data_IF_323600600969
#
_entry.id   IF_323600600969
#
_cell.length_a   1.000
_cell.length_b   1.000
_cell.length_c   1.000
_cell.angle_alpha   90.00
_cell.angle_beta   90.00
_cell.angle_gamma   90.00
#
_symmetry.space_group_name_H-M   'P 1'
#
loop_
_entity.id
_entity.type
_entity.pdbx_description
1 polymer ?
#
# COMPACT_ATOMS: atom_id res chain seq x y z
N UNK A 1 -32.65 37.84 2.98
CA UNK A 1 -31.53 36.85 2.37
C UNK A 1 -32.29 35.53 2.87
N UNK A 2 -31.94 34.73 1.36
CA UNK A 2 -31.73 33.44 1.49
C UNK A 2 -30.65 32.81 1.56
N UNK A 3 -30.11 31.93 2.53
CA UNK A 3 -29.37 31.25 3.10
C UNK A 3 -29.65 29.94 2.34
N UNK A 4 -28.72 29.85 1.60
CA UNK A 4 -28.46 28.66 0.79
C UNK A 4 -27.52 27.98 1.12
N UNK A 5 -27.77 26.46 1.71
CA UNK A 5 -27.93 25.36 2.31
C UNK A 5 -26.58 24.68 1.76
N UNK A 6 -25.40 24.37 1.53
CA UNK A 6 -24.60 23.76 0.55
C UNK A 6 -24.82 22.30 0.74
N UNK A 7 -25.46 21.80 -0.06
CA UNK A 7 -25.77 19.76 -0.25
C UNK A 7 -23.93 19.25 -0.22
N UNK A 8 -24.28 18.63 0.89
CA UNK A 8 -22.88 17.51 1.48
C UNK A 8 -22.62 16.93 -0.42
N UNK A 9 -21.45 17.22 -0.43
CA UNK A 9 -21.02 16.33 -1.63
C UNK A 9 -21.80 15.03 -1.44
N UNK A 10 -22.32 14.34 -2.31
CA UNK A 10 -22.11 12.69 -2.63
C UNK A 10 -21.02 11.86 -2.83
N UNK A 11 -20.58 11.17 -1.64
CA UNK A 11 -19.67 10.79 -2.18
C UNK A 11 -19.74 8.95 -3.48
N UNK A 12 -19.12 9.00 -3.78
CA UNK A 12 -19.58 8.16 -5.32
C UNK A 12 -18.40 7.11 -5.03
N UNK A 13 -19.40 5.69 -4.67
CA UNK A 13 -18.10 4.75 -4.93
C UNK A 13 -18.29 4.10 -6.46
N UNK A 14 -17.09 4.00 -6.94
CA UNK A 14 -16.92 3.29 -8.27
C UNK A 14 -16.23 2.52 -8.74
N UNK A 15 -16.24 1.53 -9.38
CA UNK A 15 -16.35 -0.02 -9.65
C UNK A 15 -15.46 -0.46 -10.61
N UNK A 16 -14.45 -1.23 -10.85
CA UNK A 16 -13.67 -1.07 -12.26
C UNK A 16 -13.16 -2.95 -12.40
N UNK A 17 -13.98 -3.16 -13.65
CA UNK A 17 -13.67 -4.31 -13.84
C UNK A 17 -12.51 -4.79 -14.81
N UNK A 18 -11.10 -5.48 -14.19
CA UNK A 18 -10.05 -5.48 -15.11
C UNK A 18 -10.09 -7.00 -15.34
N UNK A 19 -10.12 -7.67 -16.49
CA UNK A 19 -9.96 -8.60 -16.41
C UNK A 19 -8.43 -9.25 -17.06
N UNK A 20 -7.98 -9.68 -16.53
CA UNK A 20 -6.63 -10.43 -16.46
C UNK A 20 -6.88 -11.70 -16.64
N UNK A 21 -5.97 -12.48 -17.48
CA UNK A 21 -6.09 -13.91 -18.32
C UNK A 21 -4.91 -14.17 -17.26
N UNK A 22 -5.61 -15.27 -16.29
CA UNK A 22 -4.22 -16.37 -16.18
C UNK A 22 -2.82 -16.09 -16.02
N UNK A 23 -2.71 -16.51 -14.55
CA UNK A 23 -0.82 -16.47 -14.17
C UNK A 23 -0.77 -17.85 -14.33
N UNK A 24 0.42 -18.57 -14.89
CA UNK A 24 0.79 -20.14 -14.92
C UNK A 24 1.03 -20.26 -13.45
N UNK A 25 0.38 -21.47 -13.03
CA UNK A 25 0.46 -22.34 -11.50
C UNK A 25 2.28 -22.30 -11.37
N UNK A 26 3.00 -21.07 -10.53
CA UNK A 26 4.60 -22.00 -10.85
C UNK A 26 4.47 -23.51 -9.79
N UNK A 27 4.57 -24.73 -9.99
CA UNK A 27 4.79 -25.82 -9.36
C UNK A 27 6.46 -25.70 -9.22
N UNK A 28 6.42 -25.46 -7.95
CA UNK A 28 8.13 -25.58 -7.44
C UNK A 28 8.65 -26.77 -7.95
N UNK A 29 9.21 -27.31 -8.73
CA UNK A 29 10.05 -28.52 -8.82
C UNK A 29 11.25 -28.86 -8.06
N UNK A 30 11.34 -29.35 -7.08
CA UNK A 30 12.14 -29.83 -6.54
C UNK A 30 13.21 -30.81 -6.99
N UNK A 31 14.29 -30.46 -8.19
CA UNK A 31 15.06 -31.68 -8.97
C UNK A 31 16.15 -31.46 -7.86
N UNK A 32 16.88 -31.94 -7.65
CA UNK A 32 18.24 -32.65 -7.32
C UNK A 32 18.94 -32.84 -8.63
N UNK A 33 20.05 -32.19 -8.84
CA UNK A 33 20.96 -32.09 -9.89
C UNK A 33 22.16 -31.60 -9.31
N UNK A 34 23.08 -32.84 -8.78
CA UNK A 34 24.34 -32.95 -8.45
C UNK A 34 25.09 -33.10 -10.10
N UNK A 35 25.78 -32.26 -10.43
CA UNK A 35 26.35 -32.60 -12.05
C UNK A 35 27.32 -31.22 -12.08
N UNK A 36 28.25 -30.58 -11.81
CA UNK A 36 29.30 -29.69 -11.74
C UNK A 36 29.93 -30.07 -13.06
N UNK A 37 29.77 -29.85 -14.24
CA UNK A 37 31.16 -30.12 -15.61
C UNK A 37 31.42 -28.77 -16.08
N UNK A 38 32.81 -28.50 -15.90
CA UNK A 38 33.17 -27.29 -16.26
C UNK A 38 33.10 -26.76 -17.46
N UNK A 39 33.00 -25.48 -17.53
CA UNK A 39 32.95 -24.46 -18.80
C UNK A 39 33.15 -23.23 -18.28
N UNK A 40 34.77 -23.15 -18.61
CA UNK A 40 35.47 -22.20 -18.77
C UNK A 40 35.27 -20.86 -20.17
N UNK A 41 34.72 -19.35 -19.25
CA UNK A 41 34.16 -18.77 -20.34
C UNK A 41 34.82 -17.61 -19.17
N UNK A 42 35.83 -16.44 -20.54
CA UNK A 42 37.00 -15.55 -19.35
C UNK A 42 35.80 -14.54 -18.96
N UNK A 43 35.66 -13.91 -17.84
CA UNK A 43 35.65 -12.86 -17.62
C UNK A 43 37.16 -11.78 -17.64
N UNK A 44 36.70 -10.37 -18.22
CA UNK A 44 37.00 -8.85 -18.29
C UNK A 44 37.34 -9.29 -17.01
N UNK A 45 38.98 -8.91 -16.48
CA UNK A 45 39.22 -8.64 -15.46
C UNK A 45 39.53 -6.78 -15.71
N UNK A 46 38.49 -5.53 -15.17
CA UNK A 46 38.80 -4.31 -15.03
C UNK A 46 39.13 -4.06 -13.29
N UNK A 47 40.33 -4.38 -12.58
CA UNK A 47 40.77 -4.15 -11.61
C UNK A 47 41.11 -2.73 -11.82
N UNK A 48 41.26 -1.75 -11.06
CA UNK A 48 42.24 -0.46 -10.64
C UNK A 48 41.73 0.70 -11.23
N UNK A 49 40.97 1.67 -10.29
CA UNK A 49 42.08 3.15 -9.93
C UNK A 49 41.31 3.28 -8.66
N UNK A 50 41.87 3.50 -7.39
CA UNK A 50 41.68 4.14 -6.32
C UNK A 50 41.96 5.30 -6.20
N UNK A 51 41.40 6.52 -5.75
CA UNK A 51 42.45 7.03 -4.69
C UNK A 51 41.74 8.03 -4.17
N UNK A 52 41.90 8.19 -3.14
CA UNK A 52 42.24 9.22 -1.42
C UNK A 52 40.45 9.97 -1.45
N UNK A 53 39.91 9.48 -0.16
CA UNK A 53 39.48 10.50 0.50
C UNK A 53 39.63 10.87 1.86
N UNK A 54 40.29 11.84 2.12
CA UNK A 54 40.64 11.78 3.46
C UNK A 54 39.96 11.45 4.95
N UNK A 55 40.79 10.59 5.88
CA UNK A 55 39.88 10.66 7.16
C UNK A 55 39.26 11.67 8.35
N UNK A 56 37.78 11.66 7.93
CA UNK A 56 37.29 13.21 8.44
C UNK A 56 36.84 12.25 10.12
N UNK A 57 37.52 12.70 11.22
CA UNK A 57 37.13 12.19 12.36
C UNK A 57 35.98 12.93 12.84
N UNK A 58 35.44 11.95 13.53
CA UNK A 58 33.67 12.10 13.92
C UNK A 58 33.96 12.71 15.85
N UNK A 59 34.34 13.92 16.39
CA UNK A 59 34.32 14.80 17.09
C UNK A 59 32.78 15.19 17.72
N UNK A 60 32.61 14.02 18.32
CA UNK A 60 30.87 13.97 18.97
C UNK A 60 31.58 14.66 19.95
N UNK A 61 30.47 15.96 19.90
CA UNK A 61 30.29 16.77 20.76
C UNK A 61 28.81 16.28 21.78
N UNK A 62 29.02 15.56 22.65
CA UNK A 62 28.53 15.30 23.87
C UNK A 62 27.27 16.94 23.88
N UNK A 63 26.18 17.05 23.57
CA UNK A 63 25.09 17.64 24.43
C UNK A 63 24.47 17.09 25.68
N UNK A 64 24.94 17.44 26.53
CA UNK A 64 24.28 17.14 28.19
C UNK A 64 23.38 18.14 28.34
N UNK A 65 21.61 17.60 27.63
CA UNK A 65 20.85 17.73 28.52
C UNK A 65 20.57 17.05 29.62
N UNK A 66 20.69 18.38 30.78
CA UNK A 66 20.09 18.17 32.46
C UNK A 66 18.48 18.12 32.39
N UNK A 67 18.46 17.10 32.91
CA UNK A 67 16.85 17.09 33.09
C UNK A 67 16.81 17.44 34.71
N UNK A 68 15.67 18.45 34.60
CA UNK A 68 15.24 19.00 35.84
C UNK A 68 13.92 18.24 36.59
N UNK A 69 14.06 17.91 37.42
CA UNK A 69 12.98 17.52 38.42
C UNK A 69 11.75 17.01 38.26
N UNK A 70 12.06 15.58 38.89
CA UNK A 70 11.61 15.41 39.83
C UNK A 70 10.03 15.88 40.76
N UNK A 71 9.00 15.85 40.53
CA UNK A 71 7.88 15.88 41.24
C UNK A 71 7.00 15.33 41.72
N UNK A 72 7.68 14.16 42.88
CA UNK A 72 6.70 13.34 43.59
C UNK A 72 5.24 13.89 43.94
N UNK A 73 4.04 13.29 43.84
CA UNK A 73 2.60 13.47 44.12
C UNK A 73 2.33 12.48 44.97
N UNK A 74 2.15 12.47 46.19
CA UNK A 74 1.30 11.56 47.00
C UNK A 74 0.06 11.18 46.50
N UNK A 75 -0.40 9.60 46.78
CA UNK A 75 -1.71 8.95 46.86
C UNK A 75 -2.62 10.15 47.93
N UNK A 76 -3.89 9.57 47.50
CA UNK A 76 -4.73 8.97 49.02
C UNK A 76 -6.04 8.06 48.33
N UNK A 77 -6.08 7.03 49.32
CA UNK A 77 -7.36 6.69 49.88
C UNK A 77 -8.34 5.59 49.05
N UNK A 78 -7.23 4.64 48.91
CA UNK A 78 -8.79 3.25 49.26
C UNK A 78 -10.43 3.92 49.83
N UNK A 79 -10.94 3.03 48.99
CA UNK A 79 -12.80 3.58 49.21
C UNK A 79 -13.31 1.85 49.08
N UNK A 80 -13.36 1.62 49.70
CA UNK A 80 -14.35 0.24 50.08
C UNK A 80 -15.56 0.05 49.37
N UNK A 81 -16.59 -0.49 48.69
CA UNK A 81 -17.42 -0.33 47.94
C UNK A 81 -18.26 -1.68 48.45
N UNK A 82 -19.52 -1.39 49.27
CA UNK A 82 -20.08 -2.53 49.98
C UNK A 82 -21.44 -3.39 49.06
N UNK A 83 -21.27 -4.83 49.09
CA UNK A 83 -22.20 -5.65 48.28
C UNK A 83 -23.14 -5.40 48.99
N UNK A 84 -24.63 -4.78 48.49
CA UNK A 84 -26.17 -4.82 48.67
C UNK A 84 -26.66 -5.91 48.27
N UNK A 85 -27.06 -6.88 48.70
CA UNK A 85 -27.62 -8.14 48.13
C UNK A 85 -29.30 -7.75 47.76
N UNK A 86 -29.59 -7.23 46.91
CA UNK A 86 -30.88 -6.96 46.40
C UNK A 86 -31.85 -8.32 46.24
N UNK A 87 -33.26 -8.48 46.87
CA UNK A 87 -33.96 -9.33 46.98
C UNK A 87 -34.76 -10.20 45.94
N UNK A 88 -34.23 -11.68 45.74
CA UNK A 88 -35.20 -12.04 44.51
C UNK A 88 -36.63 -12.29 44.15
N UNK A 89 -37.46 -11.51 43.73
CA UNK A 89 -38.67 -11.73 43.39
C UNK A 89 -38.65 -13.20 42.48
N UNK A 90 -39.65 -14.13 43.77
CA UNK A 90 -40.17 -15.62 42.95
C UNK A 90 -41.39 -15.07 42.24
N UNK A 91 -41.38 -14.89 40.74
CA UNK A 91 -42.04 -15.17 39.61
C UNK A 91 -42.24 -16.51 39.47
N UNK A 92 -43.92 -16.36 39.46
CA UNK A 92 -44.66 -17.47 39.24
C UNK A 92 -44.62 -18.36 37.66
N UNK A 93 -44.44 -19.70 37.91
CA UNK A 93 -43.85 -20.58 36.81
C UNK A 93 -45.00 -20.61 35.64
N UNK A 94 -44.66 -19.33 34.16
CA UNK A 94 -45.46 -19.61 33.17
C UNK A 94 -46.15 -20.67 32.56
N UNK A 95 -47.19 -21.49 32.43
CA UNK A 95 -47.57 -22.17 31.75
C UNK A 95 -47.33 -22.24 30.41
N UNK A 96 -46.53 -23.92 30.06
CA UNK A 96 -45.97 -23.38 28.58
C UNK A 96 -47.11 -23.55 27.72
N UNK A 97 -47.04 -22.23 26.77
CA UNK A 97 -47.42 -22.36 25.26
C UNK A 97 -47.12 -23.54 24.35
N UNK A 98 -48.08 -23.76 23.38
CA UNK A 98 -47.66 -24.74 22.42
C UNK A 98 -46.68 -23.73 21.54
N UNK A 99 -45.72 -24.62 20.67
CA UNK A 99 -44.93 -24.16 20.24
C UNK A 99 -45.61 -24.12 18.73
N UNK A 100 -45.20 -23.02 17.84
CA UNK A 100 -45.68 -22.17 16.94
C UNK A 100 -45.21 -23.43 15.70
N UNK A 101 -46.53 -24.00 14.81
CA UNK A 101 -45.77 -24.64 13.73
C UNK A 101 -44.88 -24.07 13.10
N UNK A 102 -43.89 -24.23 12.53
CA UNK A 102 -42.91 -23.79 11.89
C UNK A 102 -43.35 -23.76 10.39
N UNK A 103 -43.33 -21.73 10.02
CA UNK A 103 -43.93 -21.86 8.78
C UNK A 103 -42.39 -21.69 7.83
N UNK A 104 -42.68 -22.42 7.03
CA UNK A 104 -41.60 -22.36 5.70
C UNK A 104 -40.86 -21.03 5.69
N UNK A 105 -40.15 -21.03 5.89
CA UNK A 105 -38.87 -19.29 5.84
C UNK A 105 -38.97 -19.59 4.34
N UNK A 106 -39.45 -18.50 3.53
CA UNK A 106 -39.17 -18.14 1.95
C UNK A 106 -38.02 -18.03 1.73
N UNK A 107 -37.74 -19.37 1.29
CA UNK A 107 -36.27 -19.20 0.42
C UNK A 107 -35.87 -17.90 -0.30
N UNK A 108 -34.62 -17.33 -0.07
CA UNK A 108 -33.99 -16.00 -0.51
C UNK A 108 -33.73 -16.33 -2.25
N UNK A 109 -34.68 -15.51 -2.84
CA UNK A 109 -34.55 -15.40 -4.25
C UNK A 109 -33.34 -14.76 -4.34
N UNK A 110 -32.03 -15.50 -4.96
CA UNK A 110 -30.52 -14.73 -5.25
C UNK A 110 -30.92 -13.02 -5.77
N UNK A 111 -30.62 -12.51 -4.93
CA UNK A 111 -30.24 -11.01 -4.91
C UNK A 111 -29.67 -11.04 -6.43
N UNK A 112 -29.49 -11.00 -7.67
CA UNK A 112 -28.13 -10.67 -8.34
C UNK A 112 -27.60 -9.17 -8.18
N UNK A 113 -26.20 -9.72 -7.52
CA UNK A 113 -25.96 -7.90 -7.64
C UNK A 113 -25.92 -7.29 -8.43
N UNK A 114 -26.29 -5.99 -7.92
CA UNK A 114 -26.25 -4.60 -9.40
C UNK A 114 -25.23 -5.14 -9.78
N UNK A 115 -25.21 -5.02 -11.35
CA UNK A 115 -24.36 -4.64 -12.10
C UNK A 115 -23.18 -3.00 -11.96
N UNK A 116 -22.10 -3.64 -11.49
CA UNK A 116 -21.46 -2.20 -11.08
C UNK A 116 -21.17 -1.41 -12.28
N UNK A 117 -21.74 -0.33 -12.56
CA UNK A 117 -21.86 1.04 -13.28
C UNK A 117 -20.34 1.23 -13.23
N UNK A 118 -19.44 0.61 -14.02
CA UNK A 118 -17.77 1.05 -14.25
C UNK A 118 -17.84 2.44 -14.75
N UNK A 119 -17.33 3.90 -13.87
CA UNK A 119 -16.79 4.60 -14.64
C UNK A 119 -15.45 4.77 -15.35
N UNK A 120 -15.55 5.04 -16.51
CA UNK A 120 -14.24 4.57 -17.63
C UNK A 120 -13.23 5.15 -16.95
N UNK A 121 -13.38 5.64 -15.87
CA UNK A 121 -11.79 6.97 -15.43
C UNK A 121 -10.88 6.62 -14.52
N UNK A 122 -10.74 5.72 -14.38
CA UNK A 122 -9.43 4.88 -13.78
C UNK A 122 -9.31 3.72 -14.48
N UNK A 123 -7.73 3.59 -14.62
CA UNK A 123 -7.39 2.48 -15.34
C UNK A 123 -6.28 1.78 -14.75
N UNK A 124 -6.51 0.52 -14.30
CA UNK A 124 -4.89 -0.65 -13.71
C UNK A 124 -4.38 -0.86 -14.85
N UNK A 125 -2.96 -0.54 -14.64
CA UNK A 125 -2.05 -1.28 -15.79
C UNK A 125 -1.07 -1.85 -14.58
N UNK A 126 -0.21 -3.17 -15.28
CA UNK A 126 0.65 -3.51 -15.33
C UNK A 126 0.72 -4.15 -13.55
N UNK A 127 -0.36 -4.84 -13.74
CA UNK A 127 -1.21 -5.45 -12.02
C UNK A 127 -0.75 -6.73 -12.44
N UNK A 128 0.20 -7.61 -11.29
CA UNK A 128 0.51 -8.94 -11.02
C UNK A 128 -0.24 -9.49 -9.41
N UNK A 129 -0.01 -10.67 -9.28
CA UNK A 129 -0.59 -11.48 -8.00
C UNK A 129 0.45 -12.66 -7.69
N UNK A 130 0.96 -12.43 -6.79
CA UNK A 130 2.10 -13.52 -6.15
C UNK A 130 1.79 -14.40 -5.09
N UNK A 131 2.24 -15.09 -4.31
CA UNK A 131 1.54 -15.75 -3.21
C UNK A 131 2.83 -15.10 -2.55
N UNK A 132 2.00 -14.44 -1.09
CA UNK A 132 2.57 -13.89 0.38
C UNK A 132 3.59 -14.91 0.82
N UNK A 133 4.72 -14.90 0.81
CA UNK A 133 5.87 -15.77 1.64
C UNK A 133 5.74 -15.66 3.19
N UNK A 134 5.04 -14.30 3.44
CA UNK A 134 5.20 -13.90 5.08
C UNK A 134 3.45 -14.46 5.58
N UNK A 135 2.30 -14.21 4.55
CA UNK A 135 1.00 -13.76 5.27
C UNK A 135 0.19 -15.17 4.96
N UNK A 136 1.09 -16.40 4.65
CA UNK A 136 -0.39 -17.19 3.76
C UNK A 136 -1.26 -16.48 3.17
N UNK A 137 -0.94 -15.83 2.15
CA UNK A 137 -1.95 -15.19 0.91
C UNK A 137 -1.00 -14.82 -0.20
N UNK A 138 -2.05 -13.80 -0.66
CA UNK A 138 -1.51 -13.30 -2.17
C UNK A 138 -1.25 -11.79 -1.83
N UNK A 139 -0.07 -11.42 -2.11
CA UNK A 139 0.38 -9.70 -2.54
C UNK A 139 -0.29 -9.63 -4.22
N UNK A 140 -0.69 -8.50 -4.01
CA UNK A 140 -0.93 -7.89 -5.77
C UNK A 140 -0.56 -6.21 -5.54
N UNK A 141 0.74 -6.44 -6.81
CA UNK A 141 1.37 -4.94 -7.30
C UNK A 141 0.34 -4.56 -8.71
N UNK A 142 0.49 -3.48 -8.72
CA UNK A 142 0.18 -2.71 -9.69
C UNK A 142 0.31 -1.18 -9.98
N UNK A 143 -0.31 -0.25 -11.09
CA UNK A 143 -0.38 0.85 -11.01
C UNK A 143 -1.97 1.31 -11.63
N UNK A 144 -2.34 2.37 -10.78
CA UNK A 144 -3.67 3.10 -11.33
C UNK A 144 -3.70 4.21 -11.87
N UNK A 145 -4.23 4.86 -12.95
CA UNK A 145 -4.43 5.65 -13.60
C UNK A 145 -5.89 6.61 -13.55
N UNK A 146 -5.56 7.77 -12.91
CA UNK A 146 -6.09 9.02 -13.18
C UNK A 146 -6.93 9.68 -14.34
N UNK A 147 -7.78 8.76 -14.76
CA UNK A 147 -8.61 9.74 -16.33
C UNK A 147 -9.80 10.47 -15.89
N UNK A 148 -10.41 11.19 -14.71
CA UNK A 148 -11.05 11.89 -14.31
C UNK A 148 -11.10 13.02 -14.91
N UNK A 149 -10.06 13.31 -15.74
CA UNK A 149 -9.70 14.73 -16.33
C UNK A 149 -9.56 16.10 -14.89
N UNK A 150 -9.71 15.79 -13.72
CA UNK A 150 -9.26 16.19 -12.68
C UNK A 150 -8.59 15.78 -11.74
N UNK A 151 -7.97 16.89 -10.60
CA UNK A 151 -6.87 15.72 -9.58
C UNK A 151 -7.59 15.18 -8.18
N UNK A 152 -7.92 13.59 -8.17
CA UNK A 152 -8.38 12.89 -7.28
C UNK A 152 -7.52 12.52 -6.05
N UNK A 153 -8.54 12.40 -4.79
CA UNK A 153 -8.22 11.84 -3.65
C UNK A 153 -8.70 10.84 -3.38
N UNK A 154 -7.53 9.45 -3.28
CA UNK A 154 -8.34 8.37 -2.83
C UNK A 154 -8.66 8.19 -1.82
N UNK A 155 -9.89 7.39 -1.63
CA UNK A 155 -10.44 7.27 -0.31
C UNK A 155 -10.11 5.57 -0.40
N UNK A 156 -10.20 4.93 -0.77
CA UNK A 156 -10.04 3.24 -0.74
C UNK A 156 -9.40 2.87 -2.34
N UNK A 157 -8.74 1.74 -1.77
CA UNK A 157 -8.52 0.63 -3.21
C UNK A 157 -8.99 -0.30 -2.53
N UNK A 158 -9.78 -1.74 -3.18
CA UNK A 158 -10.29 -2.90 -3.03
C UNK A 158 -10.07 -3.98 -4.43
N UNK A 159 -10.43 -5.02 -4.21
CA UNK A 159 -10.45 -5.97 -4.76
C UNK A 159 -11.26 -7.15 -4.37
N UNK A 160 -12.00 -7.86 -5.42
CA UNK A 160 -12.69 -8.98 -5.63
C UNK A 160 -12.26 -10.36 -6.08
N UNK A 161 -12.01 -11.25 -5.59
CA UNK A 161 -11.25 -12.58 -6.36
C UNK A 161 -12.07 -13.72 -6.19
N UNK A 162 -11.90 -14.36 -7.55
CA UNK A 162 -12.44 -15.09 -8.20
C UNK A 162 -12.35 -16.17 -8.40
N UNK A 163 -12.36 -17.50 -8.03
CA UNK A 163 -11.35 -18.35 -8.84
C UNK A 163 -12.16 -18.85 -9.98
N UNK A 164 -11.49 -20.32 -10.66
CA UNK A 164 -11.73 -20.77 -11.97
C UNK A 164 -12.84 -20.92 -12.58
N UNK A 165 -13.82 -21.22 -11.64
CA UNK A 165 -15.12 -21.29 -11.65
C UNK A 165 -16.16 -20.19 -11.76
N UNK A 166 -15.40 -18.72 -11.78
CA UNK A 166 -16.14 -17.06 -11.46
C UNK A 166 -16.48 -17.29 -10.09
N UNK A 167 -16.70 -17.69 -9.20
CA UNK A 167 -17.29 -17.70 -7.48
C UNK A 167 -16.33 -16.77 -7.11
N UNK A 168 -16.66 -15.88 -6.30
CA UNK A 168 -15.80 -14.92 -4.96
C UNK A 168 -15.27 -16.26 -3.93
N UNK A 169 -13.81 -15.81 -4.35
CA UNK A 169 -12.86 -16.76 -2.91
C UNK A 169 -12.39 -15.51 -2.10
N UNK A 170 -12.36 -14.35 -2.17
CA UNK A 170 -11.86 -13.58 -1.32
C UNK A 170 -12.61 -11.91 -2.16
N UNK A 171 -12.18 -10.49 -0.41
CA UNK A 171 -12.73 -9.86 -0.81
C UNK A 171 -11.08 -8.47 0.49
N UNK A 172 -10.78 -7.59 -0.53
CA UNK A 172 -9.43 -6.98 0.15
C UNK A 172 -10.38 -6.05 1.01
N UNK A 173 -10.68 -5.36 2.02
CA UNK A 173 -11.19 -4.32 2.66
C UNK A 173 -10.12 -3.23 2.60
N UNK A 174 -10.47 -1.86 2.54
CA UNK A 174 -9.49 -0.67 2.23
C UNK A 174 -8.20 -0.79 3.37
N UNK A 175 -8.71 -1.56 4.34
CA UNK A 175 -6.96 -1.85 5.46
C UNK A 175 -5.98 -2.31 5.02
N UNK A 176 -6.00 -3.55 3.89
CA UNK A 176 -4.68 -4.00 3.37
C UNK A 176 -4.40 -4.11 1.93
N UNK A 177 -4.33 -2.56 1.90
CA UNK A 177 -4.42 -1.72 0.71
C UNK A 177 -3.38 -0.68 1.24
N UNK A 178 -2.16 -0.51 0.43
CA UNK A 178 -1.19 0.13 0.80
C UNK A 178 -1.09 1.37 -0.75
N UNK A 179 -0.86 2.44 -0.64
CA UNK A 179 -0.24 3.37 -1.82
C UNK A 179 0.12 4.76 -1.08
N UNK A 180 1.16 5.44 -2.40
CA UNK A 180 2.00 5.95 -1.15
C UNK A 180 1.60 7.22 -0.83
N UNK A 181 0.62 7.80 -1.89
CA UNK A 181 -0.01 8.90 -2.02
C UNK A 181 -1.84 9.34 -2.02
N UNK A 182 -1.78 10.79 -1.41
CA UNK A 182 -3.07 11.00 -1.27
C UNK A 182 -3.65 11.28 -2.30
N UNK A 183 -3.13 12.14 -3.54
CA UNK A 183 -3.85 12.85 -4.17
C UNK A 183 -2.85 12.41 -5.61
N UNK A 184 -4.15 12.10 -6.94
CA UNK A 184 -3.83 11.86 -8.11
C UNK A 184 -3.85 12.76 -9.09
N UNK A 185 -3.02 13.32 -9.52
CA UNK A 185 -3.40 14.58 -10.94
C UNK A 185 -4.11 14.02 -11.76
N UNK A 186 -5.07 14.70 -12.97
CA UNK A 186 -5.10 14.35 -14.05
C UNK A 186 -4.43 13.78 -14.87
N UNK A 187 -3.89 12.75 -15.73
CA UNK A 187 -3.69 11.31 -16.29
C UNK A 187 -2.22 10.76 -15.29
N UNK A 188 -2.13 10.88 -14.11
CA UNK A 188 -1.55 10.91 -13.55
C UNK A 188 -1.61 9.43 -12.65
N UNK A 189 -0.32 8.55 -12.57
CA UNK A 189 -0.42 7.46 -12.48
C UNK A 189 0.09 7.13 -10.75
N UNK A 190 -0.49 6.21 -10.07
CA UNK A 190 0.01 5.82 -8.48
C UNK A 190 0.20 3.82 -8.49
N UNK A 191 1.83 3.87 -8.01
CA UNK A 191 1.98 2.46 -7.78
C UNK A 191 0.87 2.00 -6.24
N UNK A 192 0.35 0.46 -6.39
CA UNK A 192 -0.44 0.15 -5.29
C UNK A 192 0.22 -1.24 -4.91
N UNK A 193 -0.21 -1.71 -3.41
CA UNK A 193 0.16 -2.69 -2.81
C UNK A 193 -1.05 -3.62 -2.43
N UNK A 194 -2.04 -4.60 -2.26
CA UNK A 194 -3.17 -4.95 -1.90
C UNK A 194 -2.12 -6.38 -1.28
N UNK A 195 -2.90 -6.39 -0.24
CA UNK A 195 -2.61 -8.06 0.50
C UNK A 195 -3.71 -8.86 0.84
N UNK A 196 -3.75 -10.14 0.37
CA UNK A 196 -5.05 -10.80 0.92
C UNK A 196 -4.77 -12.07 1.27
N UNK A 197 -5.17 -12.01 2.81
CA UNK A 197 -4.68 -13.29 3.41
C UNK A 197 -5.65 -14.64 3.00
N UNK A 198 -5.40 -15.74 3.50
CA UNK A 198 -5.72 -17.04 3.33
C UNK A 198 -6.65 -17.32 2.14
N UNK A 199 -6.18 -17.01 1.14
CA UNK A 199 -5.76 -17.29 -0.35
C UNK A 199 -4.57 -17.86 -0.74
N UNK A 200 -4.51 -18.81 -1.35
CA UNK A 200 -3.21 -19.21 -1.95
C UNK A 200 -2.94 -18.69 -3.53
N UNK A 201 -4.42 -19.22 -4.08
CA UNK A 201 -4.36 -18.49 -5.93
C UNK A 201 -5.93 -17.90 -6.35
N UNK A 202 -5.59 -17.06 -7.23
CA UNK A 202 -7.09 -16.67 -7.43
C UNK A 202 -6.90 -17.04 -8.88
N UNK A 203 -8.07 -17.08 -9.87
CA UNK A 203 -8.46 -17.42 -11.15
C UNK A 203 -8.57 -15.67 -12.41
N UNK A 204 -9.14 -15.24 -11.47
CA UNK A 204 -9.31 -13.33 -12.07
C UNK A 204 -9.31 -12.29 -10.55
N UNK A 205 -9.51 -11.45 -10.77
CA UNK A 205 -10.11 -10.57 -9.79
C UNK A 205 -10.78 -9.19 -10.64
N UNK A 206 -11.18 -8.64 -9.69
CA UNK A 206 -11.86 -7.33 -10.40
C UNK A 206 -11.27 -6.00 -9.35
N UNK A 207 -10.58 -4.45 -9.64
CA UNK A 207 -10.53 -4.37 -8.82
C UNK A 207 -11.07 -2.23 -8.88
N UNK A 208 -10.84 -1.59 -7.40
CA UNK A 208 -12.11 -0.71 -7.57
C UNK A 208 -10.61 0.58 -6.48
N UNK A 209 -11.32 1.56 -7.26
CA UNK A 209 -10.36 2.52 -6.68
C UNK A 209 -11.94 3.53 -6.09
N UNK A 210 -12.16 4.11 -5.26
CA UNK A 210 -12.84 5.05 -4.33
C UNK A 210 -12.03 6.37 -4.14
N UNK A 211 -12.44 7.10 -4.95
CA UNK A 211 -11.90 8.62 -4.90
C UNK A 211 -12.89 9.49 -4.87
N UNK A 212 -12.43 11.30 -4.64
CA UNK A 212 -13.37 12.40 -4.64
C UNK A 212 -12.61 13.52 -5.02
N UNK A 213 -12.63 14.08 -5.73
CA UNK A 213 -12.08 15.73 -6.43
C UNK A 213 -11.17 16.08 -5.61
N UNK A 214 -10.27 16.01 -6.24
CA UNK A 214 -9.05 16.95 -5.13
C UNK A 214 -9.40 18.81 -5.18
N UNK A 215 -9.65 19.45 -4.77
CA UNK A 215 -9.06 20.93 -4.83
C UNK A 215 -7.26 21.02 -5.23
N UNK A 216 -6.47 20.16 -4.34
CA UNK A 216 -5.46 20.27 -4.30
C UNK A 216 -5.14 19.47 -5.75
N UNK A 217 -3.90 20.31 -6.37
CA UNK A 217 -2.59 18.92 -7.57
C UNK A 217 -1.38 18.80 -7.10
N UNK A 218 -1.34 17.49 -6.79
CA UNK A 218 0.36 17.74 -6.72
C UNK A 218 1.41 18.11 -7.39
N UNK A 219 2.48 18.40 -7.17
CA UNK A 219 3.45 18.77 -7.90
C UNK A 219 3.78 17.25 -7.90
N UNK A 220 4.58 17.41 -9.70
CA UNK A 220 5.19 16.22 -9.96
C UNK A 220 6.83 16.52 -11.05
N UNK A 221 6.63 17.52 -11.19
CA UNK A 221 7.80 17.78 -11.44
C UNK A 221 9.15 17.86 -11.05
N UNK A 222 9.57 17.00 -10.39
CA UNK A 222 10.88 16.90 -10.02
C UNK A 222 12.34 16.15 -10.74
N UNK A 223 13.61 16.57 -10.15
CA UNK A 223 14.55 16.22 -11.19
C UNK A 223 15.16 15.00 -9.96
N UNK A 224 15.81 14.14 -10.77
CA UNK A 224 16.22 12.98 -10.18
C UNK A 224 18.00 13.30 -10.91
N UNK A 225 18.71 12.77 -9.90
CA UNK A 225 19.74 13.25 -10.18
C UNK A 225 20.97 11.82 -9.80
N UNK A 226 22.39 11.38 -10.50
CA UNK A 226 23.14 10.41 -9.43
C UNK A 226 22.64 9.32 -9.13
N UNK A 227 21.82 8.80 -10.25
CA UNK A 227 20.68 7.45 -9.58
C UNK A 227 21.89 6.24 -9.75
N UNK A 228 21.87 5.31 -8.30
CA UNK A 228 22.83 4.13 -7.96
C UNK A 228 21.37 3.24 -7.62
N UNK A 229 21.80 2.04 -8.08
CA UNK A 229 21.24 0.63 -8.16
C UNK A 229 22.40 -0.12 -7.18
N UNK A 230 21.28 -0.89 -6.38
CA UNK A 230 21.94 -2.09 -5.69
C UNK A 230 20.55 -3.05 -5.50
N UNK A 231 21.56 -4.40 -5.75
CA UNK A 231 21.13 -5.26 -5.50
C UNK A 231 21.69 -6.18 -4.37
N UNK A 232 21.08 -6.26 -2.95
CA UNK A 232 21.27 -6.62 -1.86
C UNK A 232 20.91 -7.79 -0.85
N UNK A 233 20.47 -8.97 -2.20
CA UNK A 233 19.97 -10.21 -1.87
C UNK A 233 18.77 -10.22 -1.65
N UNK A 234 18.18 -10.20 -0.79
CA UNK A 234 16.65 -10.27 -0.93
C UNK A 234 16.05 -8.53 -0.84
N UNK A 235 16.95 -7.39 -1.27
CA UNK A 235 16.16 -6.20 -1.26
C UNK A 235 16.98 -5.48 -2.79
N UNK A 236 16.09 -4.60 -3.15
CA UNK A 236 16.01 -4.18 -4.68
C UNK A 236 16.25 -2.66 -3.96
N UNK A 237 17.60 -1.92 -4.17
CA UNK A 237 17.52 -0.52 -3.56
C UNK A 237 17.87 0.38 -4.93
N UNK A 238 17.40 1.82 -4.76
CA UNK A 238 17.50 2.91 -5.82
C UNK A 238 18.17 3.89 -4.65
N UNK A 239 18.74 4.42 -4.93
CA UNK A 239 19.52 5.71 -4.17
C UNK A 239 19.96 6.59 -5.36
N UNK A 240 20.06 8.14 -5.04
CA UNK A 240 20.72 9.04 -6.11
C UNK A 240 19.94 10.81 -4.96
N UNK A 241 20.20 11.16 -5.62
CA UNK A 241 20.01 13.26 -5.52
C UNK A 241 18.31 13.53 -6.14
N UNK A 242 17.94 14.58 -5.46
CA UNK A 242 16.41 14.49 -5.23
C UNK A 242 16.39 16.23 -5.64
N UNK A 243 16.07 16.78 -6.85
CA UNK A 243 16.10 18.53 -6.74
C UNK A 243 14.54 18.68 -6.73
N UNK A 244 13.92 19.99 -6.14
CA UNK A 244 12.74 20.50 -6.23
C UNK A 244 12.70 21.79 -7.31
N UNK A 245 12.58 21.84 -8.31
CA UNK A 245 12.72 23.33 -8.90
C UNK A 245 11.65 23.83 -9.11
N UNK A 246 10.58 23.82 -8.34
CA UNK A 246 9.11 24.37 -8.05
C UNK A 246 9.40 25.29 -6.94
N UNK A 247 7.72 25.52 -6.07
CA UNK A 247 7.58 26.22 -5.04
C UNK A 247 7.68 25.04 -4.08
N UNK A 248 7.80 25.82 -2.64
CA UNK A 248 7.59 25.18 -1.31
C UNK A 248 7.16 24.14 -0.88
N UNK A 249 7.06 23.03 -1.02
CA UNK A 249 5.70 22.26 -0.66
C UNK A 249 5.44 22.38 0.75
N UNK A 250 4.15 21.96 0.86
CA UNK A 250 3.72 22.65 2.57
C UNK A 250 3.00 21.36 3.01
N UNK A 251 2.56 20.63 2.89
CA UNK A 251 2.28 19.47 3.13
C UNK A 251 3.11 17.85 3.36
N UNK A 252 3.71 17.73 2.35
CA UNK A 252 4.19 16.02 2.21
C UNK A 252 5.13 15.99 0.82
N UNK A 253 6.08 15.50 1.08
CA UNK A 253 6.97 15.26 -0.40
C UNK A 253 7.11 13.34 -0.04
N UNK A 254 6.43 12.88 -1.10
CA UNK A 254 6.81 11.37 -1.38
C UNK A 254 7.78 10.99 -2.75
N UNK A 255 8.78 10.42 -2.43
CA UNK A 255 9.55 9.87 -3.21
C UNK A 255 9.40 8.21 -3.55
N UNK A 256 9.25 7.78 -4.91
CA UNK A 256 8.87 6.47 -5.14
C UNK A 256 9.85 5.64 -6.05
N UNK A 257 10.24 4.59 -5.76
CA UNK A 257 10.60 3.75 -6.91
C UNK A 257 10.11 2.07 -7.14
N UNK A 258 9.59 2.44 -8.07
CA UNK A 258 8.14 1.32 -9.15
C UNK A 258 9.16 0.19 -9.91
N UNK A 259 9.02 -0.66 -9.19
CA UNK A 259 10.06 -1.04 -9.81
C UNK A 259 9.42 -2.80 -11.02
N UNK A 260 10.22 -3.02 -12.06
CA UNK A 260 9.18 -3.98 -13.12
C UNK A 260 10.25 -5.17 -13.39
N UNK A 261 9.76 -6.37 -13.80
CA UNK A 261 10.00 -7.15 -14.58
C UNK A 261 10.54 -7.04 -16.07
N UNK A 262 10.62 -7.74 -16.57
CA UNK A 262 11.16 -8.13 -18.38
C UNK A 262 9.58 -7.72 -18.83
N UNK A 263 8.94 -8.24 -18.34
CA UNK A 263 7.50 -8.28 -19.08
C UNK A 263 6.76 -7.00 -18.54
N UNK A 264 7.33 -6.05 -18.27
CA UNK A 264 7.13 -4.49 -17.69
C UNK A 264 5.65 -4.69 -16.89
N UNK A 265 5.75 -5.88 -15.99
CA UNK A 265 4.75 -5.75 -14.88
C UNK A 265 4.97 -5.20 -13.67
N UNK A 266 4.45 -4.36 -12.56
CA UNK A 266 5.06 -3.75 -11.07
C UNK A 266 5.15 -5.18 -10.33
N UNK A 267 6.78 -5.83 -10.31
CA UNK A 267 6.93 -6.50 -9.23
C UNK A 267 6.83 -6.41 -7.65
N UNK A 268 7.04 -4.55 -7.51
CA UNK A 268 6.98 -4.15 -6.49
C UNK A 268 7.47 -2.66 -5.99
N UNK A 269 7.30 -2.18 -5.25
CA UNK A 269 7.80 -0.61 -5.35
C UNK A 269 8.27 -0.04 -3.47
N UNK A 270 8.97 0.66 -3.72
CA UNK A 270 10.04 1.36 -2.34
C UNK A 270 9.29 2.77 -2.48
N UNK A 271 9.27 3.17 -1.28
CA UNK A 271 8.58 4.90 -1.22
C UNK A 271 9.44 5.46 0.24
N UNK A 272 10.05 6.94 0.60
CA UNK A 272 10.25 7.48 1.22
C UNK A 272 9.38 9.11 1.60
N UNK A 273 9.12 8.93 2.62
CA UNK A 273 8.22 10.17 3.03
C UNK A 273 8.58 11.15 3.34
N UNK A 274 8.68 12.44 3.19
CA UNK A 274 8.80 13.38 4.37
C UNK A 274 7.49 14.29 4.56
N UNK A 275 7.15 14.68 5.82
CA UNK A 275 6.19 15.64 6.27
C UNK A 275 6.30 16.45 6.83
N UNK A 276 5.65 17.25 6.49
CA UNK A 276 6.23 18.66 6.77
C UNK A 276 7.32 19.06 5.84
N UNK A 277 7.98 18.89 4.81
CA UNK A 277 9.03 19.05 4.27
C UNK A 277 9.35 20.45 4.54
N UNK A 278 9.35 21.39 4.77
CA UNK A 278 9.78 22.42 5.77
C UNK A 278 11.33 22.62 5.54
N UNK A 279 12.34 21.28 5.06
CA UNK A 279 13.91 21.74 4.64
C UNK A 279 14.25 20.86 3.60
N UNK A 280 13.12 20.65 2.61
CA UNK A 280 13.21 20.25 1.17
C UNK A 280 13.20 21.53 0.69
N UNK A 281 13.82 22.47 0.83
CA UNK A 281 14.55 23.52 0.60
C UNK A 281 14.97 24.00 -0.87
N UNK A 282 14.92 24.98 -2.13
CA UNK A 282 15.17 24.63 -3.42
C UNK A 282 16.68 24.50 -3.26
N UNK A 283 17.51 24.42 -2.92
CA UNK A 283 18.80 23.88 -2.53
C UNK A 283 19.83 23.75 -1.28
N UNK A 284 20.77 22.86 -1.03
CA UNK A 284 21.09 21.45 -1.71
C UNK A 284 20.02 20.13 -2.03
N UNK A 285 20.83 19.38 -2.98
CA UNK A 285 19.66 18.41 -3.62
C UNK A 285 19.33 17.28 -2.45
N UNK A 286 18.27 17.07 -2.11
CA UNK A 286 17.78 15.79 -0.88
C UNK A 286 18.44 14.29 -1.41
N UNK A 287 19.74 13.75 -1.10
CA UNK A 287 19.69 12.03 -0.75
C UNK A 287 18.45 11.76 -0.29
N UNK A 288 18.39 10.58 -1.34
CA UNK A 288 16.92 9.31 -0.81
C UNK A 288 17.97 8.40 -0.99
N UNK A 289 17.32 7.06 -0.56
CA UNK A 289 17.99 5.87 -0.89
C UNK A 289 16.28 4.79 -0.45
N UNK A 290 16.13 4.39 -1.19
CA UNK A 290 14.69 3.37 -1.40
C UNK A 290 14.97 2.20 -1.72
N UNK A 291 14.42 1.11 -1.21
CA UNK A 291 14.66 -0.14 -1.25
C UNK A 291 13.30 -0.93 -1.28
N UNK A 292 13.01 -1.70 -1.76
CA UNK A 292 11.76 -2.95 -1.86
C UNK A 292 12.33 -3.96 -1.54
N UNK A 293 11.66 -5.44 -0.57
CA UNK A 293 11.65 -6.55 -0.51
C UNK A 293 11.38 -6.82 -1.99
N UNK A 294 12.51 -7.72 -2.83
CA UNK A 294 12.47 -8.11 -3.90
C UNK A 294 11.49 -9.61 -4.28
N UNK A 295 11.44 -10.11 -2.99
CA UNK A 295 10.40 -11.27 -3.09
C UNK A 295 10.72 -12.48 -3.63
N UNK A 296 12.37 -12.69 -3.83
CA UNK A 296 12.55 -13.84 -5.12
C UNK A 296 12.09 -12.64 -6.82
N UNK A 297 11.49 -11.76 -7.06
CA UNK A 297 11.17 -11.39 -8.60
C UNK A 297 13.00 -11.16 -8.70
N UNK A 298 12.46 -11.17 -10.15
CA UNK A 298 13.60 -10.39 -11.00
C UNK A 298 13.32 -8.72 -11.01
N UNK A 299 14.14 -7.97 -10.98
CA UNK A 299 13.58 -6.50 -11.37
C UNK A 299 14.60 -6.29 -12.13
N UNK A 300 14.33 -5.65 -13.47
CA UNK A 300 14.16 -5.51 -15.50
C UNK A 300 14.54 -3.91 -15.04
N UNK A 301 13.83 -3.35 -14.68
CA UNK A 301 13.49 -1.60 -14.58
C UNK A 301 13.42 -1.19 -13.62
N UNK A 302 13.99 0.12 -13.04
CA UNK A 302 12.69 0.85 -12.22
C UNK A 302 12.38 2.27 -13.00
N UNK A 303 11.08 2.71 -12.18
CA UNK A 303 10.60 3.90 -12.31
C UNK A 303 10.63 4.84 -11.09
N UNK A 304 11.26 6.26 -11.52
CA UNK A 304 11.23 7.31 -9.92
C UNK A 304 9.83 7.61 -10.70
N UNK A 305 9.24 8.59 -9.40
CA UNK A 305 8.10 9.35 -9.42
C UNK A 305 8.24 10.18 -8.14
N UNK A 306 7.99 11.11 -8.41
CA UNK A 306 7.62 12.12 -6.51
C UNK A 306 5.94 12.58 -7.06
N UNK A 307 5.55 12.83 -5.75
CA UNK A 307 4.60 13.50 -5.72
C UNK A 307 4.65 14.79 -4.44
N UNK A 308 4.37 15.93 -4.35
CA UNK A 308 4.59 16.92 -3.36
C UNK A 308 3.32 17.54 -3.22
N UNK A 309 2.93 18.41 -1.85
CA UNK A 309 1.97 19.05 -1.66
C UNK A 309 2.10 20.45 -1.02
#
# INVERSE_FOLDING_TARGET
LCFVIPSNPIIETQQIETQNKTVPSYASDETNATGLENSTIPIADTSNQAQNQPAVDPAIAQVNQTSPDDQVIDAPANISATDTATPIPTASLPTATAAPIPTDTPTSTPTVPPTPTTLPDWVFMNTQVYPDPAGNGLLMFGNFINNTGLAQEIMSLSALFYDEQGQVIAETRTRDAYWPGFVVAPNGSMPFELTVADIENAGDFVLTVEAKPSGELPQENFEFSDLNQKDEGVDYCVSGEFNNPGEHLRNYLIITAIFYNSEDKVVNFGHYSVYYPEGVEADPGFDFDLCADGFNQDVARYELQAWGL
#
